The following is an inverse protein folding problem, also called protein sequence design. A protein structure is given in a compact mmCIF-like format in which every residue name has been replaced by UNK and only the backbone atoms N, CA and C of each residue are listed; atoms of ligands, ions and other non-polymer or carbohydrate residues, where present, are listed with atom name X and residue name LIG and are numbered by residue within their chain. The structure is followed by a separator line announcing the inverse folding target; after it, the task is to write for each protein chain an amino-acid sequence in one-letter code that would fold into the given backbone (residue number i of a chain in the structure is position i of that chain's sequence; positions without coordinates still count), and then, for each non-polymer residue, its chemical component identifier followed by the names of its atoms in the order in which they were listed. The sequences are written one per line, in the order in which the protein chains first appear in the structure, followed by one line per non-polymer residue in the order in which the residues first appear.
data_IF_483218039118
#
_entry.id   IF_483218039118
#
_cell.length_a   1.000
_cell.length_b   1.000
_cell.length_c   1.000
_cell.angle_alpha   90.00
_cell.angle_beta   90.00
_cell.angle_gamma   90.00
#
_symmetry.space_group_name_H-M   'P 1'
#
loop_
_entity.id
_entity.type
_entity.pdbx_description
1 polymer ?
#
# COMPACT_ATOMS: atom_id res chain seq x y z
N UNK A 1 34.69 31.66 6.82
CA UNK A 1 34.47 29.65 7.44
C UNK A 1 35.57 29.49 6.15
N UNK A 2 36.45 28.81 6.94
CA UNK A 2 37.85 28.25 6.30
C UNK A 2 37.54 26.83 5.77
N UNK A 3 38.13 26.22 5.11
CA UNK A 3 37.91 24.81 4.43
C UNK A 3 38.24 23.51 5.63
N UNK A 4 38.60 23.96 6.55
CA UNK A 4 38.92 22.95 7.67
C UNK A 4 37.18 22.95 8.36
N UNK A 5 36.41 24.07 8.82
CA UNK A 5 35.25 24.03 9.30
C UNK A 5 34.30 23.37 8.32
N UNK A 6 34.28 23.60 6.89
CA UNK A 6 33.74 23.16 5.75
C UNK A 6 33.80 21.27 6.31
N UNK A 7 35.12 21.21 5.82
CA UNK A 7 35.03 19.45 5.83
C UNK A 7 34.89 19.06 7.39
N UNK A 8 35.01 19.63 8.57
CA UNK A 8 34.59 19.20 9.78
C UNK A 8 32.90 19.35 9.26
N UNK A 9 32.44 19.82 9.00
CA UNK A 9 30.80 19.68 9.02
C UNK A 9 30.35 18.67 7.99
N UNK A 10 31.16 18.72 6.52
CA UNK A 10 30.59 17.43 5.84
C UNK A 10 31.00 15.92 6.40
N UNK A 11 32.10 16.10 7.28
CA UNK A 11 32.37 15.02 7.48
C UNK A 11 30.75 14.18 8.79
N UNK A 12 30.78 15.51 9.54
CA UNK A 12 29.54 15.22 10.56
C UNK A 12 28.05 14.95 9.87
N UNK A 13 27.91 15.51 8.80
CA UNK A 13 26.48 14.94 7.58
C UNK A 13 26.76 14.04 7.25
N UNK A 14 27.73 13.17 6.90
CA UNK A 14 28.30 11.89 6.13
C UNK A 14 27.81 10.87 7.10
N UNK A 15 28.50 11.08 8.22
CA UNK A 15 28.67 9.96 9.59
C UNK A 15 26.70 10.06 9.67
N UNK A 16 26.28 11.41 10.27
CA UNK A 16 24.20 11.86 10.25
C UNK A 16 23.82 10.83 9.15
N UNK A 17 23.89 10.35 8.25
CA UNK A 17 23.51 10.04 7.24
C UNK A 17 23.56 8.76 6.74
N UNK A 18 25.02 8.34 7.05
CA UNK A 18 25.14 6.68 7.09
C UNK A 18 24.17 5.75 8.48
N UNK A 19 24.25 6.99 9.49
CA UNK A 19 23.25 6.21 10.54
C UNK A 19 22.13 6.68 10.49
N UNK A 20 21.61 7.43 9.80
CA UNK A 20 20.19 7.54 9.44
C UNK A 20 19.74 6.48 7.85
N UNK A 21 20.75 6.07 7.46
CA UNK A 21 20.37 5.26 6.13
C UNK A 21 20.62 3.45 7.08
N UNK A 22 20.98 3.16 8.15
CA UNK A 22 20.96 2.00 8.97
C UNK A 22 19.82 2.23 9.68
N UNK A 23 19.21 3.25 10.54
CA UNK A 23 18.12 3.54 11.05
C UNK A 23 16.70 3.06 10.07
N UNK A 24 16.89 4.09 8.76
CA UNK A 24 15.61 3.17 7.99
C UNK A 24 16.13 1.85 7.46
N UNK A 25 16.78 1.30 7.10
CA UNK A 25 17.06 -0.16 6.97
C UNK A 25 16.44 -0.68 7.72
N UNK A 26 16.68 -1.08 9.65
CA UNK A 26 15.98 -1.60 10.16
C UNK A 26 14.43 -1.25 10.35
N UNK A 27 14.53 0.20 10.37
CA UNK A 27 12.66 0.36 9.74
C UNK A 27 12.15 -0.19 8.79
N UNK A 28 12.55 -0.39 7.59
CA UNK A 28 11.41 -0.81 6.67
C UNK A 28 11.64 -2.44 7.05
N UNK A 29 13.21 -3.06 7.22
CA UNK A 29 13.52 -4.75 7.66
C UNK A 29 11.88 -4.99 8.62
N UNK A 30 11.81 -4.34 9.54
CA UNK A 30 10.40 -4.37 10.60
C UNK A 30 9.40 -4.06 9.77
N UNK A 31 8.92 -3.44 9.18
CA UNK A 31 7.66 -2.91 8.76
C UNK A 31 7.23 -4.14 7.34
N UNK A 32 8.04 -4.53 6.34
CA UNK A 32 7.90 -5.76 6.09
C UNK A 32 7.33 -7.25 6.49
N UNK A 33 7.94 -7.46 7.49
CA UNK A 33 7.21 -8.77 8.77
C UNK A 33 6.21 -8.41 9.23
N UNK A 34 5.96 -7.24 9.54
CA UNK A 34 4.82 -6.88 9.82
C UNK A 34 3.46 -6.78 8.44
N UNK A 35 4.34 -6.15 7.94
CA UNK A 35 3.35 -6.61 6.61
C UNK A 35 2.93 -7.71 5.88
N UNK A 36 4.01 -8.76 6.20
CA UNK A 36 3.64 -9.74 5.35
C UNK A 36 3.12 -10.98 6.19
N UNK A 37 2.80 -10.27 7.48
CA UNK A 37 1.76 -10.61 8.46
C UNK A 37 0.40 -10.34 8.17
N UNK A 38 0.14 -8.97 8.08
CA UNK A 38 -1.12 -8.49 7.68
C UNK A 38 -1.57 -8.96 6.77
N UNK A 39 -0.43 -8.58 5.82
CA UNK A 39 -1.23 -9.36 4.00
C UNK A 39 -1.69 -10.81 4.20
N UNK A 40 -1.11 -11.80 4.94
CA UNK A 40 -1.44 -12.86 4.95
C UNK A 40 -3.21 -13.02 6.25
N UNK A 41 -2.76 -12.84 7.10
CA UNK A 41 -4.27 -12.76 7.93
C UNK A 41 -5.26 -11.80 8.20
N UNK A 42 -5.21 -10.40 7.29
CA UNK A 42 -5.92 -9.66 7.18
C UNK A 42 -6.39 -9.24 5.87
N UNK A 43 -5.62 -8.65 5.23
CA UNK A 43 -6.00 -8.25 3.96
C UNK A 43 -6.58 -9.11 2.51
N UNK A 44 -5.79 -10.75 2.85
CA UNK A 44 -6.01 -11.17 1.94
C UNK A 44 -7.62 -11.92 2.46
N UNK A 45 -8.10 -12.04 3.39
CA UNK A 45 -8.89 -12.58 4.07
C UNK A 45 -10.31 -11.67 3.94
N UNK A 46 -9.68 -10.19 3.93
CA UNK A 46 -11.14 -9.73 4.09
C UNK A 46 -11.14 -8.96 2.55
N UNK A 47 -10.31 -9.34 1.79
CA UNK A 47 -10.08 -8.52 -0.07
C UNK A 47 -11.31 -9.87 -0.14
N UNK A 48 -10.92 -11.22 0.28
CA UNK A 48 -11.80 -12.42 -0.51
C UNK A 48 -12.93 -12.06 0.46
N UNK A 49 -13.55 -11.99 1.20
CA UNK A 49 -14.95 -11.51 1.81
C UNK A 49 -15.30 -10.70 0.71
N UNK A 50 -15.25 -9.22 0.91
CA UNK A 50 -15.70 -8.27 -0.26
C UNK A 50 -15.69 -8.89 -1.65
N UNK A 51 -15.33 -9.79 -2.31
CA UNK A 51 -14.95 -9.96 -3.43
C UNK A 51 -16.34 -11.34 -3.42
N UNK A 52 -16.63 -12.23 -2.22
CA UNK A 52 -17.87 -12.93 -1.72
C UNK A 52 -19.47 -12.23 -2.02
N UNK A 53 -18.61 -10.74 -1.25
CA UNK A 53 -20.00 -9.59 -1.25
C UNK A 53 -20.61 -9.56 -2.48
N UNK A 54 -19.58 -8.63 -2.95
CA UNK A 54 -19.95 -8.13 -4.53
C UNK A 54 -20.64 -9.11 -5.34
N UNK A 55 -19.77 -10.38 -5.28
CA UNK A 55 -20.58 -11.47 -6.18
C UNK A 55 -22.18 -11.42 -6.33
N UNK A 56 -22.57 -11.49 -4.83
CA UNK A 56 -23.79 -11.42 -4.17
C UNK A 56 -24.74 -10.29 -4.98
N UNK A 57 -24.02 -9.24 -4.83
CA UNK A 57 -24.84 -7.69 -5.52
C UNK A 57 -24.67 -7.80 -6.96
N UNK A 58 -24.31 -8.96 -7.83
CA UNK A 58 -24.54 -9.40 -8.89
C UNK A 58 -23.07 -8.50 -9.82
N UNK A 59 -21.98 -8.35 -8.90
CA UNK A 59 -20.32 -7.65 -9.46
C UNK A 59 -19.63 -8.46 -9.56
N UNK A 60 -18.95 -8.68 -10.79
CA UNK A 60 -17.59 -9.94 -10.95
C UNK A 60 -16.50 -9.92 -10.25
N UNK A 61 -15.71 -9.06 -9.31
CA UNK A 61 -14.59 -9.07 -9.20
C UNK A 61 -13.42 -10.68 -8.83
N UNK A 62 -12.47 -10.46 -9.09
CA UNK A 62 -11.22 -11.50 -8.58
C UNK A 62 -10.37 -11.14 -7.55
N UNK A 63 -9.93 -11.92 -6.66
CA UNK A 63 -8.60 -11.52 -6.15
C UNK A 63 -7.73 -12.39 -6.87
N UNK A 64 -6.61 -11.17 -6.56
CA UNK A 64 -5.18 -11.80 -7.28
C UNK A 64 -4.21 -11.80 -5.62
N UNK A 65 -2.94 -12.03 -5.76
CA UNK A 65 -1.67 -11.93 -5.06
C UNK A 65 -0.05 -11.87 -5.64
N UNK A 66 -0.42 -11.01 -6.01
CA UNK A 66 0.81 -10.72 -6.86
C UNK A 66 2.05 -10.47 -6.19
N UNK A 67 3.30 -11.27 -5.60
CA UNK A 67 4.10 -11.10 -5.24
C UNK A 67 3.41 -10.47 -3.56
N UNK A 68 4.00 -9.31 -3.25
CA UNK A 68 3.67 -8.83 -2.09
C UNK A 68 2.95 -7.50 -1.96
N UNK A 69 1.75 -8.03 -2.41
CA UNK A 69 0.69 -7.59 -2.66
C UNK A 69 -0.82 -8.42 -2.55
N UNK A 70 -2.14 -7.91 -2.56
CA UNK A 70 -3.22 -8.41 -2.60
C UNK A 70 -3.88 -7.51 -3.85
N UNK A 71 -4.82 -7.69 -4.78
CA UNK A 71 -5.34 -7.40 -6.14
C UNK A 71 -6.65 -7.69 -5.88
N UNK A 72 -7.68 -6.94 -5.81
CA UNK A 72 -9.27 -6.92 -6.48
C UNK A 72 -9.29 -6.57 -7.70
N UNK A 73 -9.64 -7.19 -8.79
CA UNK A 73 -9.62 -6.82 -10.10
C UNK A 73 -10.91 -7.18 -10.67
N UNK A 74 -11.50 -6.41 -11.42
CA UNK A 74 -13.01 -6.53 -12.32
C UNK A 74 -12.81 -7.34 -12.98
N UNK A 75 -13.92 -8.53 -12.96
CA UNK A 75 -13.29 -10.00 -14.62
C UNK A 75 -13.44 -9.26 -15.83
N UNK A 76 -14.24 -7.85 -15.80
CA UNK A 76 -14.45 -7.56 -17.62
C UNK A 76 -13.40 -6.69 -17.77
N UNK A 77 -12.76 -5.66 -16.94
CA UNK A 77 -11.98 -4.59 -17.29
C UNK A 77 -11.02 -4.92 -16.21
N UNK A 78 -9.94 -5.17 -16.77
CA UNK A 78 -8.65 -5.68 -15.70
C UNK A 78 -7.81 -4.37 -15.20
N UNK A 79 -8.54 -3.26 -16.13
CA UNK A 79 -7.72 -2.15 -15.61
C UNK A 79 -8.34 -1.35 -14.45
N UNK A 80 -9.52 -1.92 -14.36
CA UNK A 80 -10.34 -1.70 -13.12
C UNK A 80 -9.87 -2.11 -12.13
N UNK A 81 -9.10 -2.23 -10.89
CA UNK A 81 -8.87 -2.57 -10.12
C UNK A 81 -8.46 -1.57 -8.57
N UNK A 82 -8.47 -2.62 -7.45
CA UNK A 82 -8.02 -2.19 -5.85
C UNK A 82 -6.57 -2.77 -5.38
N UNK A 83 -5.72 -2.77 -5.42
CA UNK A 83 -4.51 -3.17 -4.56
C UNK A 83 -4.09 -2.69 -3.67
N UNK A 84 -3.71 -3.34 -2.57
CA UNK A 84 -2.99 -3.13 -1.45
C UNK A 84 -1.53 -3.55 -1.15
N UNK A 85 -0.62 -2.47 -1.22
CA UNK A 85 0.51 -2.88 -1.50
C UNK A 85 1.50 -2.24 -0.06
N UNK A 86 3.14 -2.76 0.07
CA UNK A 86 3.33 -2.04 0.92
C UNK A 86 4.02 -0.48 0.27
N UNK A 87 4.00 0.51 1.07
CA UNK A 87 4.84 1.43 0.44
C UNK A 87 6.34 1.35 1.09
N UNK A 88 7.14 2.06 0.94
CA UNK A 88 8.53 1.70 1.40
C UNK A 88 9.80 3.13 1.08
N UNK A 89 9.08 4.04 0.16
CA UNK A 89 9.35 5.12 -0.60
C UNK A 89 9.38 5.97 0.37
N UNK A 90 8.48 6.58 0.83
CA UNK A 90 7.95 7.50 2.02
C UNK A 90 9.38 7.24 3.17
N UNK A 91 9.39 8.54 4.55
CA UNK A 91 10.03 8.84 5.73
C UNK A 91 9.82 7.17 6.68
N UNK A 92 7.86 6.49 6.34
CA UNK A 92 7.50 5.56 7.56
C UNK A 92 6.96 4.82 6.74
N UNK A 93 7.37 3.57 6.44
CA UNK A 93 6.65 2.56 5.70
C UNK A 93 5.25 2.04 6.18
N UNK A 94 4.43 1.99 5.29
CA UNK A 94 2.72 2.20 5.10
C UNK A 94 2.32 1.52 4.40
N UNK A 95 0.76 0.54 4.69
CA UNK A 95 0.38 0.11 3.67
C UNK A 95 -0.65 1.06 2.50
N UNK A 96 -0.40 0.82 1.54
CA UNK A 96 -1.07 1.45 0.31
C UNK A 96 -2.28 0.90 -0.06
N UNK A 97 -3.38 1.69 -0.55
CA UNK A 97 -4.61 1.41 -1.72
C UNK A 97 -4.09 1.70 -2.66
N UNK A 98 -3.72 1.49 -3.36
CA UNK A 98 -4.04 1.89 -5.23
C UNK A 98 -5.04 1.44 -5.88
N UNK A 99 -6.15 2.41 -6.22
CA UNK A 99 -7.23 2.48 -7.12
C UNK A 99 -7.05 2.48 -8.85
N UNK A 100 -7.16 2.04 -9.58
CA UNK A 100 -6.88 2.22 -11.32
C UNK A 100 -8.41 1.68 -11.55
N UNK A 101 -8.70 2.70 -12.36
CA UNK A 101 -9.79 2.91 -13.06
C UNK A 101 -9.67 3.14 -14.63
N UNK A 102 -10.02 2.45 -15.57
CA UNK A 102 -10.19 2.88 -16.64
C UNK A 102 -11.03 3.89 -17.29
N UNK A 103 -10.67 4.80 -18.18
CA UNK A 103 -11.98 5.81 -18.79
C UNK A 103 -11.83 5.70 -20.65
N UNK A 104 -12.26 4.86 -21.03
CA UNK A 104 -11.70 4.93 -22.72
C UNK A 104 -10.70 4.37 -22.96
N UNK A 105 -9.58 5.66 -22.92
CA UNK A 105 -8.02 4.93 -23.36
C UNK A 105 -7.65 5.43 -22.51
N UNK A 106 -7.82 6.00 -21.14
CA UNK A 106 -6.85 6.33 -19.95
C UNK A 106 -7.40 5.91 -19.02
N UNK A 107 -6.01 5.87 -18.15
CA UNK A 107 -6.45 5.14 -16.39
C UNK A 107 -6.35 6.24 -15.67
N UNK A 108 -7.36 5.95 -14.82
CA UNK A 108 -7.00 7.40 -13.62
C UNK A 108 -6.85 6.33 -12.61
N UNK A 109 -5.64 6.57 -11.98
CA UNK A 109 -5.21 6.45 -11.04
C UNK A 109 -5.29 7.15 -9.75
N UNK A 110 -5.37 6.46 -8.55
CA UNK A 110 -5.31 7.28 -7.16
C UNK A 110 -4.84 5.78 -5.95
N UNK A 111 -4.08 6.97 -4.78
CA UNK A 111 -3.61 6.57 -4.04
C UNK A 111 -3.90 6.87 -3.13
N UNK A 112 -3.75 6.21 -2.05
CA UNK A 112 -4.59 6.38 -0.11
C UNK A 112 -3.05 5.20 0.56
N UNK A 113 -2.73 6.15 1.87
CA UNK A 113 -2.41 5.11 3.06
C UNK A 113 -3.87 4.73 4.32
N UNK A 114 -3.15 3.73 4.54
CA UNK A 114 -3.87 3.56 5.41
C UNK A 114 -3.60 3.94 6.61
N UNK A 115 -4.07 4.76 7.13
CA UNK A 115 -3.88 5.37 9.16
C UNK A 115 -3.71 4.13 9.93
N UNK A 116 -2.70 4.14 10.83
CA UNK A 116 -2.42 3.35 11.94
C UNK A 116 -0.87 2.57 11.26
N UNK A 117 -0.44 1.96 12.71
CA UNK A 117 0.63 0.77 12.54
C UNK A 117 0.40 -0.51 11.91
N UNK A 118 1.19 -0.93 10.68
CA UNK A 118 0.77 -1.82 10.02
C UNK A 118 0.67 -3.28 10.84
N UNK A 119 1.13 -3.01 11.82
CA UNK A 119 0.93 -4.24 12.85
C UNK A 119 -0.51 -4.63 13.81
N UNK A 120 -1.01 -3.40 13.98
CA UNK A 120 -2.53 -3.11 14.17
C UNK A 120 -3.94 -2.51 13.23
N UNK A 121 -3.32 -2.94 11.69
CA UNK A 121 -4.57 -2.80 10.91
C UNK A 121 -5.37 -4.18 10.78
N UNK A 122 -7.01 -3.80 10.95
CA UNK A 122 -8.01 -4.69 11.45
C UNK A 122 -8.72 -5.22 9.60
N UNK A 123 -9.30 -6.41 9.85
CA UNK A 123 -10.26 -6.51 8.41
C UNK A 123 -11.14 -5.29 8.21
N UNK A 124 -11.66 -4.62 9.12
CA UNK A 124 -12.62 -3.31 9.32
C UNK A 124 -11.60 -2.31 8.45
N UNK A 125 -10.63 -1.75 9.40
CA UNK A 125 -9.90 -0.52 8.15
C UNK A 125 -10.08 -0.71 6.32
N UNK A 126 -9.53 -2.49 6.29
CA UNK A 126 -9.05 -2.39 4.61
C UNK A 126 -10.31 -2.61 4.35
N UNK A 127 -12.00 -3.37 4.57
CA UNK A 127 -12.99 -3.49 4.20
C UNK A 127 -13.77 -1.70 3.94
N UNK A 128 -13.19 -1.56 5.13
CA UNK A 128 -13.60 0.37 5.06
C UNK A 128 -13.45 0.98 3.66
N UNK A 129 -11.91 1.29 3.88
CA UNK A 129 -11.40 1.78 2.33
C UNK A 129 -11.18 1.57 1.30
N UNK A 130 -11.52 -0.32 1.17
CA UNK A 130 -11.65 -0.90 -0.11
C UNK A 130 -13.15 -0.33 -0.73
N UNK A 131 -14.32 0.22 0.41
CA UNK A 131 -15.41 0.22 0.21
C UNK A 131 -15.51 1.82 -0.68
N UNK A 132 -14.70 3.04 -0.05
CA UNK A 132 -14.99 3.90 -0.35
C UNK A 132 -14.20 4.21 -1.75
N UNK A 133 -13.33 3.13 -2.44
CA UNK A 133 -12.43 3.37 -3.60
C UNK A 133 -13.34 2.50 -4.18
N UNK A 134 -14.08 1.55 -3.98
CA UNK A 134 -14.64 0.66 -4.60
C UNK A 134 -16.03 1.26 -5.58
N UNK A 135 -16.65 1.89 -4.77
CA UNK A 135 -18.31 2.82 -5.08
C UNK A 135 -17.51 3.40 -6.56
N UNK A 136 -16.73 4.13 -6.99
CA UNK A 136 -16.74 4.58 -8.31
C UNK A 136 -16.23 3.97 -9.10
N UNK A 137 -16.13 2.70 -8.71
CA UNK A 137 -15.58 1.61 -9.79
C UNK A 137 -16.67 0.87 -9.98
N UNK A 138 -17.86 0.87 -9.49
CA UNK A 138 -19.09 0.54 -9.90
C UNK A 138 -20.22 1.00 -10.08
N UNK A 139 -19.74 2.17 -9.96
CA UNK A 139 -21.11 3.77 -10.35
C UNK A 139 -20.64 3.75 -12.04
N UNK A 140 -20.11 3.37 -12.91
CA UNK A 140 -19.61 3.17 -13.90
C UNK A 140 -20.77 2.94 -15.13
#
# INVERSE_FOLDING_TARGET
MEVSDVRRRLRGAIEEAKRRGADRRARVDQASREYEQFLLAVAVPATHTLAQALIGEGHRFKVLTPGQAVRLAAEFSPDDYLEISLDTDGDVAAVKVHASRGRGRRSVEKERVLSGRIGELTEEDVISVLLEELIPLIER
#
